data_IF_247186676174
#
_entry.id   IF_247186676174
#
_cell.length_a   1.000
_cell.length_b   1.000
_cell.length_c   1.000
_cell.angle_alpha   90.00
_cell.angle_beta   90.00
_cell.angle_gamma   90.00
#
_symmetry.space_group_name_H-M   'P 1'
#
loop_
_entity.id
_entity.type
_entity.pdbx_description
1 polymer ?
#
# COMPACT_ATOMS: atom_id res chain seq x y z
N UNK A 1 -16.45 5.18 -10.16
CA UNK A 1 -17.12 6.25 -9.96
C UNK A 1 -16.47 6.72 -8.72
N UNK A 2 -16.30 5.79 -7.45
CA UNK A 2 -16.21 5.92 -6.19
C UNK A 2 -14.58 6.70 -6.49
N UNK A 3 -13.27 6.12 -7.20
CA UNK A 3 -12.28 6.66 -7.16
C UNK A 3 -12.00 7.74 -8.11
N UNK A 4 -12.51 8.05 -8.81
CA UNK A 4 -12.31 9.51 -9.51
C UNK A 4 -13.22 10.72 -8.85
N UNK A 5 -14.16 10.37 -7.89
CA UNK A 5 -14.34 11.38 -7.16
C UNK A 5 -13.55 11.57 -5.82
N UNK A 6 -12.69 10.34 -5.10
CA UNK A 6 -11.66 10.39 -4.28
C UNK A 6 -10.76 11.18 -4.54
N UNK A 7 -10.25 11.02 -6.20
CA UNK A 7 -9.16 11.45 -6.68
C UNK A 7 -9.26 12.96 -6.50
N UNK A 8 -10.82 13.21 -7.27
CA UNK A 8 -11.05 14.79 -7.25
C UNK A 8 -11.04 15.38 -6.01
N UNK A 9 -11.43 14.98 -4.94
CA UNK A 9 -11.44 15.39 -3.98
C UNK A 9 -9.63 15.45 -3.44
N UNK A 10 -8.75 14.52 -3.47
CA UNK A 10 -7.49 14.54 -3.04
C UNK A 10 -7.07 15.38 -4.09
N UNK A 11 -7.18 15.88 -4.91
CA UNK A 11 -6.17 16.62 -6.22
C UNK A 11 -6.37 18.04 -5.25
N UNK A 12 -7.68 18.10 -4.45
CA UNK A 12 -7.95 19.85 -4.49
C UNK A 12 -7.12 19.79 -2.84
N UNK A 13 -7.57 18.82 -2.15
CA UNK A 13 -6.18 18.69 -0.73
C UNK A 13 -5.32 18.99 -1.26
N UNK A 14 -4.43 18.12 -2.25
CA UNK A 14 -3.12 18.54 -2.23
C UNK A 14 -2.70 19.33 -2.81
N UNK A 15 -3.11 20.25 -3.70
CA UNK A 15 -3.18 21.82 -4.32
C UNK A 15 -3.10 22.61 -2.95
N UNK A 16 -4.33 22.76 -2.27
CA UNK A 16 -4.58 23.24 -1.15
C UNK A 16 -3.01 23.43 0.07
N UNK A 17 -2.50 22.33 0.23
CA UNK A 17 -1.24 22.03 1.11
C UNK A 17 -0.12 22.44 0.18
N UNK A 18 0.04 22.61 -1.15
CA UNK A 18 1.17 22.63 -1.68
C UNK A 18 1.13 24.04 -1.43
N UNK A 19 0.42 24.82 -1.84
CA UNK A 19 -0.43 26.54 -1.80
C UNK A 19 0.25 26.63 -0.22
N UNK A 20 0.04 26.11 0.81
CA UNK A 20 -0.11 26.99 2.42
C UNK A 20 1.59 26.69 2.44
N UNK A 21 1.84 25.45 2.36
CA UNK A 21 3.80 25.36 2.43
C UNK A 21 4.34 26.41 1.85
N UNK A 22 3.80 26.51 0.03
CA UNK A 22 4.80 27.46 -0.58
C UNK A 22 4.26 29.21 -0.31
N UNK A 23 3.17 29.36 0.87
CA UNK A 23 3.06 30.34 1.33
C UNK A 23 4.45 30.59 2.84
N UNK A 24 4.50 29.58 3.52
CA UNK A 24 5.09 29.93 4.58
C UNK A 24 6.53 29.28 4.20
N UNK A 25 7.31 28.79 3.00
CA UNK A 25 8.37 28.62 2.85
C UNK A 25 8.30 28.62 0.95
N UNK A 26 8.97 30.24 0.96
CA UNK A 26 9.10 30.59 -0.18
C UNK A 26 10.48 29.97 -1.20
N UNK A 27 11.31 29.59 -0.60
CA UNK A 27 12.08 29.20 -0.62
C UNK A 27 12.24 27.73 -1.26
N UNK A 28 10.92 27.14 -1.62
CA UNK A 28 10.56 26.17 -1.69
C UNK A 28 10.19 25.96 -3.36
N UNK A 29 9.97 27.24 -4.01
CA UNK A 29 9.26 27.49 -5.28
C UNK A 29 9.60 26.64 -6.60
N UNK A 30 10.85 26.37 -6.28
CA UNK A 30 11.49 25.48 -7.53
C UNK A 30 11.48 23.82 -7.03
N UNK A 31 10.56 23.51 -5.94
CA UNK A 31 10.63 22.16 -5.69
C UNK A 31 9.55 21.63 -6.46
N UNK A 32 9.07 20.36 -6.07
CA UNK A 32 8.05 19.34 -6.58
C UNK A 32 7.05 19.62 -5.70
N UNK A 33 6.95 21.11 -4.87
CA UNK A 33 6.00 20.64 -3.78
C UNK A 33 3.85 21.02 -4.97
N UNK A 34 4.46 21.82 -6.30
CA UNK A 34 3.49 21.90 -6.88
C UNK A 34 2.73 21.16 -7.05
N UNK A 35 3.53 19.80 -7.52
CA UNK A 35 2.74 18.64 -7.74
C UNK A 35 2.28 17.50 -7.03
N UNK A 36 2.08 18.13 -5.67
CA UNK A 36 1.18 17.03 -4.36
C UNK A 36 -0.46 16.59 -4.78
N UNK A 37 -0.68 17.79 -5.52
CA UNK A 37 -2.35 17.32 -5.88
C UNK A 37 -2.01 16.43 -6.82
N UNK A 38 -1.20 16.37 -7.81
CA UNK A 38 -1.17 15.16 -8.75
C UNK A 38 -0.85 13.63 -8.34
N UNK A 39 0.14 13.71 -7.41
CA UNK A 39 0.27 12.61 -6.20
C UNK A 39 -0.53 12.06 -5.77
N UNK A 40 -1.31 12.91 -4.74
CA UNK A 40 -2.19 12.45 -3.83
C UNK A 40 -3.51 11.90 -4.95
N UNK A 41 -3.88 12.89 -6.14
CA UNK A 41 -4.85 12.44 -7.04
C UNK A 41 -4.56 10.56 -7.69
N UNK A 42 -3.38 10.70 -7.95
CA UNK A 42 -2.77 9.43 -8.27
C UNK A 42 -3.13 8.43 -7.32
N UNK A 43 -2.41 8.43 -6.15
CA UNK A 43 -2.67 7.93 -4.80
C UNK A 43 -4.38 6.95 -4.65
N UNK A 44 -5.04 7.92 -5.05
CA UNK A 44 -6.24 7.87 -4.22
C UNK A 44 -6.81 7.03 -5.61
N UNK A 45 -6.60 7.12 -6.95
CA UNK A 45 -6.94 6.70 -8.23
C UNK A 45 -6.62 5.13 -7.95
N UNK A 46 -5.71 4.70 -7.07
CA UNK A 46 -4.91 3.95 -7.11
C UNK A 46 -5.37 3.13 -5.45
N UNK A 47 -6.51 3.75 -4.33
CA UNK A 47 -6.14 3.08 -3.18
C UNK A 47 -7.28 1.88 -3.25
N UNK A 48 -8.26 1.82 -3.73
CA UNK A 48 -8.98 0.34 -3.75
C UNK A 48 -8.72 -0.45 -4.62
N UNK A 49 -7.91 -0.58 -5.44
CA UNK A 49 -6.93 -1.43 -6.37
C UNK A 49 -6.65 -3.26 -5.84
N UNK A 50 -6.59 -2.82 -4.73
CA UNK A 50 -6.43 -3.94 -4.22
C UNK A 50 -7.56 -5.15 -3.76
N UNK A 51 -8.64 -4.16 -2.91
CA UNK A 51 -9.52 -4.89 -2.65
C UNK A 51 -10.72 -5.94 -3.82
N UNK A 52 -10.68 -6.96 -2.32
CA UNK A 52 -11.49 -8.29 -3.33
C UNK A 52 -13.12 -7.99 -3.89
N UNK A 53 -13.52 -8.72 -5.07
CA UNK A 53 -15.05 -8.52 -4.74
C UNK A 53 -15.27 -8.46 -3.09
N UNK A 54 -16.62 -8.02 -2.96
CA UNK A 54 -17.23 -7.78 -1.68
C UNK A 54 -16.04 -6.98 -0.70
N UNK A 55 -15.27 -6.44 -0.39
CA UNK A 55 -14.17 -6.04 0.23
C UNK A 55 -13.60 -6.70 1.62
N UNK A 56 -14.12 -6.35 2.32
CA UNK A 56 -14.12 -7.01 3.62
C UNK A 56 -14.36 -7.97 3.91
N UNK A 57 -15.29 -8.48 3.20
CA UNK A 57 -16.11 -9.90 2.94
C UNK A 57 -14.99 -10.56 2.24
N UNK A 58 -15.02 -10.45 1.14
CA UNK A 58 -14.09 -10.94 0.66
C UNK A 58 -12.46 -11.54 0.96
N UNK A 59 -11.88 -10.32 1.62
CA UNK A 59 -10.59 -10.90 2.38
C UNK A 59 -10.93 -11.44 3.33
N UNK A 60 -11.92 -11.65 4.11
CA UNK A 60 -12.19 -12.84 5.21
C UNK A 60 -12.02 -14.18 4.77
N UNK A 61 -13.03 -14.36 3.18
CA UNK A 61 -13.26 -15.76 2.47
C UNK A 61 -11.93 -15.87 2.20
N UNK A 62 -11.54 -14.89 1.47
CA UNK A 62 -9.87 -15.62 1.34
C UNK A 62 -9.01 -15.80 2.63
N UNK A 63 -9.00 -15.12 3.70
CA UNK A 63 -8.44 -15.71 4.47
C UNK A 63 -8.98 -17.09 5.06
N UNK A 64 -10.04 -17.32 5.78
CA UNK A 64 -10.71 -18.61 5.81
C UNK A 64 -10.61 -19.37 4.55
N UNK A 65 -10.45 -19.54 3.54
CA UNK A 65 -9.85 -20.54 2.23
C UNK A 65 -8.95 -21.07 2.94
N UNK A 66 -7.46 -20.60 2.90
CA UNK A 66 -6.14 -20.42 3.53
C UNK A 66 -6.18 -21.44 4.52
N UNK A 67 -7.09 -20.73 6.07
CA UNK A 67 -6.64 -20.94 7.12
C UNK A 67 -7.67 -21.88 7.85
N UNK A 68 -8.88 -22.31 6.88
CA UNK A 68 -10.23 -23.47 7.47
C UNK A 68 -10.41 -24.59 6.27
N UNK A 69 -9.86 -23.57 5.37
CA UNK A 69 -10.89 -24.33 3.57
C UNK A 69 -9.80 -25.09 3.26
N UNK A 70 -10.02 -25.34 1.87
CA UNK A 70 -9.33 -26.49 0.84
C UNK A 70 -7.70 -25.85 0.98
N UNK A 71 -7.55 -24.34 1.36
CA UNK A 71 -6.27 -24.09 0.80
C UNK A 71 -5.32 -24.46 2.35
N UNK A 72 -5.65 -25.02 3.54
CA UNK A 72 -5.04 -25.31 4.14
C UNK A 72 -3.79 -26.38 3.78
N UNK A 73 -4.03 -27.00 2.76
CA UNK A 73 -2.97 -28.39 2.26
C UNK A 73 -1.80 -27.66 1.64
N UNK A 74 -1.90 -26.09 1.49
CA UNK A 74 -0.86 -25.72 0.65
C UNK A 74 0.58 -24.79 1.38
N UNK A 75 0.07 -25.36 3.19
CA UNK A 75 1.29 -25.06 4.52
C UNK A 75 1.85 -26.58 4.04
N UNK A 76 1.81 -27.63 3.95
CA UNK A 76 2.37 -28.97 3.64
C UNK A 76 3.55 -28.66 2.41
N UNK A 77 3.98 -29.57 2.09
CA UNK A 77 5.18 -29.11 1.29
C UNK A 77 4.69 -30.01 -0.21
N UNK A 78 4.72 -29.15 -1.06
CA UNK A 78 3.86 -29.61 -2.44
C UNK A 78 5.08 -30.77 -3.29
N UNK A 79 4.32 -31.25 -3.92
CA UNK A 79 5.23 -33.12 -5.00
C UNK A 79 6.18 -32.05 -5.83
N UNK A 80 6.48 -30.93 -5.93
CA UNK A 80 7.51 -30.34 -6.52
C UNK A 80 7.87 -29.84 -5.32
N UNK A 81 8.35 -30.24 -4.92
CA UNK A 81 9.08 -29.72 -3.68
C UNK A 81 9.16 -28.16 -2.76
N UNK A 82 8.14 -27.02 -3.49
CA UNK A 82 7.45 -26.07 -3.17
C UNK A 82 7.06 -26.00 -2.03
N UNK A 83 7.31 -25.09 -0.80
CA UNK A 83 6.62 -24.69 0.55
C UNK A 83 6.36 -23.29 0.91
N UNK A 84 5.44 -22.82 1.27
CA UNK A 84 5.32 -21.32 1.63
C UNK A 84 5.71 -21.56 2.68
N UNK A 85 6.70 -20.55 2.88
CA UNK A 85 7.65 -19.87 4.17
C UNK A 85 6.46 -19.62 5.29
N UNK A 86 6.86 -19.38 6.57
CA UNK A 86 5.62 -19.11 7.70
C UNK A 86 5.23 -17.10 7.53
N UNK A 87 6.16 -16.58 6.61
CA UNK A 87 5.46 -15.28 6.64
C UNK A 87 4.26 -15.68 5.69
N UNK A 88 4.95 -15.84 4.23
CA UNK A 88 4.11 -16.07 2.97
C UNK A 88 2.38 -17.29 3.90
N UNK A 89 2.50 -17.47 4.46
CA UNK A 89 1.28 -18.19 5.01
C UNK A 89 0.27 -17.31 6.32
N UNK A 90 1.45 -16.48 6.80
CA UNK A 90 0.63 -15.07 7.75
C UNK A 90 0.15 -14.22 6.45
N UNK A 91 0.54 -14.20 5.33
CA UNK A 91 0.06 -13.04 4.21
C UNK A 91 -1.06 -13.50 3.47
N UNK A 92 -1.62 -14.78 3.30
CA UNK A 92 -2.32 -15.49 2.56
C UNK A 92 -3.87 -15.72 3.60
N UNK A 93 -3.53 -16.31 5.25
CA UNK A 93 -4.37 -16.30 6.19
C UNK A 93 -4.87 -15.29 7.03
N UNK A 94 -3.99 -13.94 6.87
CA UNK A 94 -4.75 -12.64 6.89
C UNK A 94 -4.63 -11.60 6.00
N UNK A 95 -5.14 -11.70 4.38
CA UNK A 95 -5.45 -11.01 3.25
C UNK A 95 -5.59 -10.11 3.61
N UNK A 96 -4.64 -9.28 3.20
CA UNK A 96 -5.63 -7.49 3.22
C UNK A 96 -5.41 -7.14 1.97
N UNK A 97 -6.76 -5.95 2.00
CA UNK A 97 -6.72 -5.19 0.13
C UNK A 97 -5.46 -3.83 0.02
N UNK A 98 -5.21 -3.39 1.06
CA UNK A 98 -3.99 -2.38 1.10
C UNK A 98 -2.67 -3.12 0.82
N UNK A 99 -2.22 -3.77 1.21
CA UNK A 99 -1.20 -4.83 0.91
C UNK A 99 -1.00 -5.36 -0.72
N UNK A 100 -2.52 -5.82 -1.25
CA UNK A 100 -2.50 -6.24 -2.43
C UNK A 100 -2.83 -4.89 -3.09
N UNK A 101 -3.32 -3.84 -3.11
CA UNK A 101 -3.18 -3.10 -4.25
C UNK A 101 -1.78 -2.70 -4.00
N UNK A 102 -0.78 -2.53 -3.19
CA UNK A 102 1.15 -2.22 -3.45
C UNK A 102 1.50 -3.35 -4.22
N UNK A 103 0.94 -4.67 -4.02
CA UNK A 103 1.52 -5.94 -4.95
C UNK A 103 1.10 -5.60 -6.39
N UNK A 104 -0.37 -5.68 -6.51
CA UNK A 104 -0.36 -4.96 -7.81
C UNK A 104 0.33 -3.78 -8.95
N UNK A 105 0.42 -2.54 -8.15
CA UNK A 105 1.39 -1.68 -8.62
C UNK A 105 2.80 -1.82 -9.02
N UNK A 106 3.43 -2.86 -8.04
CA UNK A 106 4.64 -2.72 -7.86
C UNK A 106 5.41 -4.27 -8.76
N UNK A 107 4.40 -5.39 -8.31
CA UNK A 107 4.58 -6.53 -8.99
C UNK A 107 4.82 -6.61 -10.44
N UNK A 108 6.19 -7.54 -11.02
CA UNK A 108 6.15 -7.27 -12.44
C UNK A 108 5.60 -8.75 -13.03
N UNK A 109 4.38 -8.31 -13.42
CA UNK A 109 3.63 -9.84 -14.03
C UNK A 109 4.41 -9.88 -15.65
N UNK A 110 3.94 -11.26 -15.53
CA UNK A 110 4.58 -11.35 -17.22
C UNK A 110 4.28 -10.54 -18.39
N UNK A 111 4.96 -10.49 -19.27
CA UNK A 111 5.02 -9.54 -20.44
C UNK A 111 4.88 -7.62 -19.75
N UNK A 112 5.11 -7.63 -18.87
CA UNK A 112 4.84 -6.12 -18.26
C UNK A 112 6.70 -6.17 -17.76
N UNK A 113 7.10 -4.35 -17.51
CA UNK A 113 8.02 -4.17 -17.54
C UNK A 113 8.36 -4.00 -15.72
N UNK A 114 9.99 -4.49 -15.98
CA UNK A 114 10.06 -4.26 -14.04
C UNK A 114 9.56 -2.78 -13.48
N UNK A 115 8.96 -3.37 -12.56
CA UNK A 115 8.22 -2.19 -11.44
C UNK A 115 6.92 -1.80 -11.05
N UNK A 116 6.24 -2.92 -12.59
CA UNK A 116 4.64 -2.74 -12.28
C UNK A 116 4.55 -1.91 -13.26
N UNK A 117 3.76 -0.22 -12.53
CA UNK A 117 3.06 0.45 -13.12
C UNK A 117 3.99 1.70 -13.05
N UNK A 118 5.40 1.30 -12.71
CA UNK A 118 6.17 2.75 -13.02
C UNK A 118 5.67 3.88 -12.13
N UNK A 119 5.11 3.78 -11.22
CA UNK A 119 4.65 5.21 -10.48
C UNK A 119 5.34 5.54 -9.37
N UNK A 120 5.66 6.90 -8.99
CA UNK A 120 6.51 7.53 -8.07
C UNK A 120 6.68 7.02 -6.88
N UNK A 121 7.88 6.81 -6.21
CA UNK A 121 7.97 6.06 -4.82
C UNK A 121 7.28 7.13 -3.88
N UNK A 122 7.23 8.41 -3.79
CA UNK A 122 5.76 9.33 -3.13
C UNK A 122 4.65 8.46 -3.42
N UNK A 123 4.19 8.55 -4.69
CA UNK A 123 2.73 8.04 -5.19
C UNK A 123 2.25 6.69 -4.27
N UNK A 124 3.87 5.50 -4.69
CA UNK A 124 3.57 4.58 -3.71
C UNK A 124 3.07 4.65 -2.17
N UNK A 125 4.59 5.44 -1.60
CA UNK A 125 4.43 5.90 -0.30
C UNK A 125 3.02 6.18 0.31
N UNK A 126 2.31 6.95 -0.60
CA UNK A 126 1.29 7.30 -0.55
C UNK A 126 0.04 6.90 -0.33
N UNK A 127 -0.31 5.37 -0.67
CA UNK A 127 -1.22 4.79 -0.89
C UNK A 127 -1.02 3.99 0.62
N UNK A 128 0.20 3.70 0.96
CA UNK A 128 0.47 2.39 1.76
C UNK A 128 0.01 3.09 3.59
N UNK A 129 -1.72 2.49 3.97
CA UNK A 129 -2.05 3.20 5.03
C UNK A 129 -1.41 2.30 6.06
N UNK A 130 -0.41 1.36 6.16
CA UNK A 130 0.10 0.56 7.13
C UNK A 130 1.17 -0.03 6.95
N UNK A 131 2.25 0.83 7.03
CA UNK A 131 3.80 0.67 6.15
C UNK A 131 4.83 -0.21 7.39
N UNK A 132 3.57 -1.32 7.84
CA UNK A 132 4.19 -2.83 8.44
C UNK A 132 3.52 -4.25 7.69
N UNK A 133 4.51 -5.12 7.61
CA UNK A 133 4.37 -6.84 6.76
C UNK A 133 2.99 -7.03 8.09
N UNK A 134 2.60 -8.53 7.17
CA UNK A 134 1.64 -9.22 7.71
C UNK A 134 1.71 -10.22 9.12
N UNK A 135 3.65 -9.93 9.78
CA UNK A 135 4.20 -10.51 10.94
C UNK A 135 3.46 -9.55 11.93
N UNK A 136 2.81 -8.39 11.79
CA UNK A 136 1.70 -7.52 12.81
C UNK A 136 0.56 -8.05 12.49
N UNK A 137 0.11 -8.32 11.81
CA UNK A 137 -1.52 -8.72 11.33
C UNK A 137 -1.98 -9.19 12.95
N UNK A 138 -1.72 -10.16 13.23
CA UNK A 138 -2.28 -11.09 14.03
C UNK A 138 -2.65 -10.26 15.61
N UNK A 139 -1.91 -8.68 15.67
CA UNK A 139 -2.24 -7.75 16.58
C UNK A 139 -2.91 -6.60 16.22
N UNK A 140 -2.96 -6.31 14.76
CA UNK A 140 -3.59 -5.14 13.85
C UNK A 140 -4.55 -5.13 13.15
N UNK A 141 -4.84 -6.60 12.91
CA UNK A 141 -5.84 -6.80 11.72
C UNK A 141 -5.56 -6.22 9.93
N UNK A 142 -4.75 -5.45 9.94
CA UNK A 142 -4.21 -4.61 8.91
C UNK A 142 -2.40 -4.62 8.58
N UNK A 143 -2.43 -4.76 7.40
CA UNK A 143 -0.56 -4.38 7.03
C UNK A 143 -0.84 -3.91 5.47
N UNK A 144 0.27 -3.35 4.93
CA UNK A 144 0.12 -2.18 4.01
C UNK A 144 1.30 -2.78 2.97
N UNK A 145 2.01 -4.25 3.21
CA UNK A 145 2.52 -5.24 1.71
C UNK A 145 3.07 -6.42 2.49
N UNK A 146 2.61 -7.15 1.55
CA UNK A 146 3.40 -8.97 1.71
C UNK A 146 4.69 -9.45 1.42
N UNK A 147 5.14 -10.09 2.07
CA UNK A 147 6.87 -10.75 2.25
C UNK A 147 7.58 -10.68 1.16
N UNK A 148 6.49 -10.32 -0.13
CA UNK A 148 7.44 -10.52 -1.61
C UNK A 148 7.47 -8.84 -1.57
N UNK A 149 6.63 -8.20 -1.74
CA UNK A 149 7.04 -6.76 -1.57
C UNK A 149 8.20 -6.09 -0.81
N UNK A 150 8.13 -6.70 0.91
CA UNK A 150 9.17 -5.98 1.74
C UNK A 150 10.04 -5.46 1.76
N UNK A 151 10.92 -6.16 0.58
CA UNK A 151 11.91 -5.31 -0.23
C UNK A 151 11.77 -4.20 -0.86
N UNK A 152 10.78 -3.98 -1.56
CA UNK A 152 10.40 -2.96 -2.64
C UNK A 152 9.78 -1.87 -1.85
N UNK A 153 9.22 -2.03 -0.74
CA UNK A 153 8.92 -1.67 0.17
C UNK A 153 10.07 -0.46 0.98
N UNK A 154 10.66 -1.21 1.82
CA UNK A 154 11.84 -0.86 2.38
C UNK A 154 13.21 0.05 1.53
N UNK A 155 13.11 -0.30 0.52
CA UNK A 155 13.84 0.64 -0.74
C UNK A 155 13.05 1.95 -0.93
N UNK A 156 11.41 2.13 -1.38
CA UNK A 156 10.90 2.85 -0.97
C UNK A 156 11.18 4.28 0.02
N UNK A 157 10.75 3.23 1.62
CA UNK A 157 11.04 4.40 2.73
C UNK A 157 12.23 4.60 3.02
N UNK A 158 13.34 4.19 2.36
CA UNK A 158 14.82 4.33 2.34
C UNK A 158 15.48 5.51 1.66
N UNK A 159 14.77 5.58 0.41
CA UNK A 159 14.65 6.62 -0.49
C UNK A 159 13.84 7.87 -0.42
N UNK A 160 12.46 7.93 0.07
CA UNK A 160 12.01 8.87 1.06
C UNK A 160 12.52 9.30 2.10
N UNK A 161 13.14 8.61 3.29
CA UNK A 161 13.91 9.02 4.25
C UNK A 161 12.39 8.69 5.22
N UNK A 162 11.99 7.68 5.03
CA UNK A 162 10.88 7.78 5.78
C UNK A 162 11.24 7.08 7.61
N UNK A 163 10.65 7.40 7.89
CA UNK A 163 11.14 7.18 9.55
C UNK A 163 11.24 5.65 10.23
N UNK A 164 11.90 4.88 10.05
CA UNK A 164 11.89 3.38 10.49
C UNK A 164 11.68 3.25 12.33
N UNK A 165 10.59 2.82 12.87
CA UNK A 165 9.84 2.74 13.71
C UNK A 165 10.22 1.72 14.37
N UNK A 166 10.55 0.39 13.75
CA UNK A 166 11.19 -0.74 14.18
C UNK A 166 11.62 -1.82 12.79
N UNK A 167 12.41 -2.45 13.13
CA UNK A 167 13.30 -3.30 12.10
C UNK A 167 12.87 -4.78 12.14
N UNK A 168 12.33 -5.26 12.86
CA UNK A 168 11.88 -6.68 13.01
C UNK A 168 10.46 -6.90 14.43
N UNK A 169 9.41 -7.05 14.03
CA UNK A 169 9.01 -6.88 12.48
C UNK A 169 9.14 -5.65 11.95
N UNK A 170 9.31 -5.41 10.55
CA UNK A 170 9.72 -4.20 9.74
C UNK A 170 8.37 -3.06 9.40
N UNK A 171 8.82 -1.82 10.47
CA UNK A 171 7.66 -1.17 10.56
C UNK A 171 7.94 0.55 10.09
N UNK A 172 7.82 1.26 9.58
CA UNK A 172 7.77 2.61 9.41
C UNK A 172 6.81 3.63 9.78
N UNK A 173 7.65 4.73 9.76
CA UNK A 173 6.22 5.73 9.98
C UNK A 173 5.11 6.14 8.87
N UNK A 174 3.99 6.63 8.74
CA UNK A 174 3.31 6.95 7.55
C UNK A 174 4.29 8.08 6.59
N UNK A 175 3.74 7.92 5.66
CA UNK A 175 4.42 8.90 4.69
C UNK A 175 3.15 9.87 4.56
N UNK A 176 3.43 11.50 4.72
CA UNK A 176 2.43 12.62 5.03
C UNK A 176 1.22 12.53 4.23
N UNK A 177 1.36 12.22 3.28
CA UNK A 177 0.54 11.96 1.91
C UNK A 177 -1.04 11.29 2.18
N UNK A 178 -0.69 10.11 2.88
CA UNK A 178 -1.39 9.48 3.53
C UNK A 178 -2.39 10.07 4.11
N UNK A 179 -1.89 10.83 4.76
CA UNK A 179 -3.20 11.32 5.24
C UNK A 179 -4.82 12.38 4.62
N UNK A 180 -3.91 12.54 3.50
CA UNK A 180 -4.48 13.37 2.68
C UNK A 180 -5.69 12.31 1.71
N UNK A 181 -4.72 11.18 1.28
CA UNK A 181 -5.59 10.07 0.45
C UNK A 181 -6.66 9.93 1.75
N UNK A 182 -6.32 9.36 2.95
CA UNK A 182 -7.50 8.95 3.81
C UNK A 182 -8.56 9.94 3.87
N UNK A 183 -8.21 11.48 3.69
CA UNK A 183 -9.34 12.13 4.08
C UNK A 183 -9.95 12.25 2.74
N UNK A 184 -9.47 11.95 2.27
CA UNK A 184 -10.46 12.43 0.71
C UNK A 184 -11.44 11.26 0.71
N UNK A 185 -11.03 9.78 0.82
CA UNK A 185 -11.93 8.62 0.69
C UNK A 185 -12.35 8.73 1.79
N UNK A 186 -12.65 9.21 3.27
CA UNK A 186 -13.96 9.93 3.88
C UNK A 186 -14.98 11.08 3.72
N UNK A 187 -14.06 11.72 2.93
CA UNK A 187 -15.43 12.77 2.16
C UNK A 187 -16.11 12.01 0.96
N UNK A 188 -15.45 11.04 0.28
CA UNK A 188 -16.62 10.79 -0.77
C UNK A 188 -17.04 9.70 -0.14
#
# INVERSE_FOLDING_TARGET
THSLEVASVGRSLGDDVAKALLERHPELQDSFLPEIGSIVSAACLAHDLGNPPFGHSGEKAISTFFSEGKGVRLKEKQPNGEQLSPMEWEDLTHFEGNANAFRILTHQFEGRRKGGFVLTYTTLASIVKYPFSSSLARTKSKFGFFVSEEESFQKIATELGLTLLNEHPLKYARHPLVYLVEAADDIC
#
